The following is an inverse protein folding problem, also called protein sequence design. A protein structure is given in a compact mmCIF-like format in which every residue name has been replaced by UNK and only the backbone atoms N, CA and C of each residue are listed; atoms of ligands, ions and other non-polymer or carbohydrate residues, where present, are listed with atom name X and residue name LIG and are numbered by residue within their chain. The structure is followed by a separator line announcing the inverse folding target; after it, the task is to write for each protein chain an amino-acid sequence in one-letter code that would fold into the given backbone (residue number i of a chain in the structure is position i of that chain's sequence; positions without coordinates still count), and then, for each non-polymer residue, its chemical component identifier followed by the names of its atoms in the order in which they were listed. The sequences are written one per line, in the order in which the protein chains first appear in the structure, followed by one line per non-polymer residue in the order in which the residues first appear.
data_IF_491184834934
#
_entry.id   IF_491184834934
#
_cell.length_a   1.000
_cell.length_b   1.000
_cell.length_c   1.000
_cell.angle_alpha   90.00
_cell.angle_beta   90.00
_cell.angle_gamma   90.00
#
_symmetry.space_group_name_H-M   'P 1'
#
loop_
_entity.id
_entity.type
_entity.pdbx_description
1 polymer ?
#
# COMPACT_ATOMS: atom_id res chain seq x y z
N UNK A 1 82.73 13.72 44.20
CA UNK A 1 82.88 12.15 44.56
C UNK A 1 81.95 11.47 45.28
N UNK A 2 81.97 10.29 45.13
CA UNK A 2 80.39 9.49 44.56
C UNK A 2 79.47 9.38 45.93
N UNK A 3 78.28 8.84 45.55
CA UNK A 3 77.59 7.92 45.80
C UNK A 3 76.24 8.12 46.39
N UNK A 4 75.86 6.93 45.57
CA UNK A 4 74.19 5.85 46.38
C UNK A 4 72.95 7.11 46.62
N UNK A 5 71.89 6.56 46.00
CA UNK A 5 71.14 5.36 46.26
C UNK A 5 70.25 4.78 46.88
N UNK A 6 69.14 3.78 46.60
CA UNK A 6 68.13 3.38 47.59
C UNK A 6 66.75 4.15 47.11
N UNK A 7 65.47 3.92 47.33
CA UNK A 7 64.68 2.22 47.76
C UNK A 7 63.47 2.31 47.12
N UNK A 8 63.28 0.94 46.71
CA UNK A 8 61.92 0.89 46.42
C UNK A 8 61.01 0.80 47.22
N UNK A 9 59.32 1.04 46.78
CA UNK A 9 58.70 0.76 47.82
C UNK A 9 57.45 0.15 47.49
N UNK A 10 56.62 -0.89 48.11
CA UNK A 10 55.97 -1.58 47.62
C UNK A 10 54.07 -1.40 47.81
N UNK A 11 54.06 0.18 47.82
CA UNK A 11 52.80 0.25 47.76
C UNK A 11 52.37 0.42 46.33
N UNK A 12 52.96 0.68 44.99
CA UNK A 12 52.91 0.65 43.97
C UNK A 12 51.40 -0.05 43.33
N UNK A 13 51.78 -1.35 43.85
CA UNK A 13 51.25 -2.56 43.20
C UNK A 13 49.09 -2.90 43.52
N UNK A 14 48.88 -2.25 45.34
CA UNK A 14 47.92 -2.08 45.54
C UNK A 14 46.74 -0.70 44.65
N UNK A 15 47.17 0.16 44.62
CA UNK A 15 47.14 1.32 44.41
C UNK A 15 47.02 1.01 42.80
N UNK A 16 48.10 0.58 41.89
CA UNK A 16 47.76 0.32 40.58
C UNK A 16 46.36 -0.47 40.47
N UNK A 17 46.15 -1.70 41.25
CA UNK A 17 44.97 -2.69 41.12
C UNK A 17 43.73 -2.01 41.27
N UNK A 18 43.89 -0.94 42.31
CA UNK A 18 42.46 -0.23 42.20
C UNK A 18 42.26 1.07 41.47
N UNK A 19 43.20 1.47 40.71
CA UNK A 19 43.24 2.57 39.61
C UNK A 19 42.43 1.51 38.15
N UNK A 20 43.06 0.48 38.20
CA UNK A 20 42.77 -0.17 36.68
C UNK A 20 41.35 -0.69 36.93
N UNK A 21 40.77 -1.40 38.29
CA UNK A 21 39.64 -1.61 38.86
C UNK A 21 38.00 -0.79 38.43
N UNK A 22 39.08 0.54 38.93
CA UNK A 22 38.12 1.71 38.46
C UNK A 22 37.96 1.89 37.21
N UNK A 23 39.36 2.21 36.47
CA UNK A 23 39.37 2.53 35.13
C UNK A 23 38.41 1.32 34.31
N UNK A 24 38.62 0.10 34.58
CA UNK A 24 37.16 -0.72 34.02
C UNK A 24 36.27 -0.39 34.17
N UNK A 25 35.88 -0.41 35.54
CA UNK A 25 34.20 -0.17 35.60
C UNK A 25 33.49 1.37 35.14
N UNK A 26 34.66 2.47 34.84
CA UNK A 26 34.06 2.98 34.34
C UNK A 26 34.21 3.31 32.72
N UNK A 27 34.98 2.14 32.18
CA UNK A 27 34.83 2.11 30.86
C UNK A 27 33.71 1.12 29.95
N UNK A 28 33.25 -0.21 31.52
CA UNK A 28 32.26 -0.88 31.41
C UNK A 28 31.05 0.39 31.43
N UNK A 29 30.90 0.79 32.49
CA UNK A 29 29.59 1.84 32.72
C UNK A 29 29.58 2.79 31.07
N UNK A 30 30.47 3.10 30.65
CA UNK A 30 30.42 4.00 29.37
C UNK A 30 30.46 3.43 28.38
N UNK A 31 30.73 2.00 28.21
CA UNK A 31 29.98 1.14 26.89
C UNK A 31 28.71 0.56 27.16
N UNK A 32 28.39 -0.04 28.42
CA UNK A 32 26.89 0.18 28.20
C UNK A 32 25.93 1.22 28.25
N UNK A 33 26.33 2.82 28.75
CA UNK A 33 25.61 3.37 28.40
C UNK A 33 25.38 3.54 27.06
N UNK A 34 25.93 3.37 26.20
CA UNK A 34 26.11 3.87 24.66
C UNK A 34 25.68 2.81 24.27
N UNK A 35 25.50 1.31 24.54
CA UNK A 35 24.91 0.21 23.91
C UNK A 35 23.42 0.11 24.49
N UNK A 36 23.33 0.45 25.54
CA UNK A 36 21.65 0.34 26.14
C UNK A 36 21.14 1.48 25.40
N UNK A 37 21.38 2.98 24.85
CA UNK A 37 21.06 4.04 24.30
C UNK A 37 20.74 3.53 22.75
N UNK A 38 21.67 2.79 22.15
CA UNK A 38 21.48 2.36 20.46
C UNK A 38 20.22 1.27 20.73
N UNK A 39 20.86 0.05 21.51
CA UNK A 39 18.91 -0.65 22.00
C UNK A 39 18.15 -0.30 22.14
N UNK A 40 18.00 0.73 22.73
CA UNK A 40 16.49 1.21 22.93
C UNK A 40 15.91 1.94 21.85
N UNK A 41 16.88 3.05 20.93
CA UNK A 41 16.55 3.52 20.28
C UNK A 41 16.05 2.15 18.87
N UNK A 42 17.15 1.70 18.88
CA UNK A 42 16.99 0.69 17.62
C UNK A 42 15.07 -0.33 17.80
N UNK A 43 14.65 -0.60 19.05
CA UNK A 43 13.42 -1.16 19.60
C UNK A 43 12.43 -0.19 19.53
N UNK A 44 12.43 1.45 20.07
CA UNK A 44 11.40 2.47 19.55
C UNK A 44 11.17 2.89 18.20
N UNK A 45 12.84 3.15 17.86
CA UNK A 45 12.64 3.01 16.11
C UNK A 45 11.50 1.98 15.38
N UNK A 46 12.02 0.68 15.68
CA UNK A 46 11.37 -0.55 15.27
C UNK A 46 9.70 -0.46 15.31
N UNK A 47 9.36 -0.14 16.64
CA UNK A 47 7.90 -0.41 17.14
C UNK A 47 7.45 1.03 16.35
N UNK A 48 8.05 2.41 16.15
CA UNK A 48 7.22 3.41 15.30
C UNK A 48 7.11 3.10 13.99
N UNK A 49 8.31 2.30 13.47
CA UNK A 49 8.26 1.95 11.58
C UNK A 49 6.72 0.78 11.64
N UNK A 50 6.71 0.30 12.54
CA UNK A 50 5.91 -1.12 12.98
C UNK A 50 4.74 -0.05 12.67
N UNK A 51 4.16 0.84 13.65
CA UNK A 51 3.17 1.16 13.61
C UNK A 51 2.47 2.51 12.38
N UNK A 52 3.83 3.14 11.71
CA UNK A 52 3.85 3.89 10.59
C UNK A 52 3.27 3.17 9.46
N UNK A 53 3.92 2.44 9.24
CA UNK A 53 3.34 1.32 8.18
C UNK A 53 1.98 0.66 8.20
N UNK A 54 1.59 0.22 9.27
CA UNK A 54 0.38 -0.34 9.72
C UNK A 54 -0.45 1.32 9.62
N UNK A 55 -0.71 1.94 9.95
CA UNK A 55 -0.88 3.57 9.62
C UNK A 55 -0.79 3.98 7.78
N UNK A 56 -0.33 3.70 7.19
CA UNK A 56 0.18 3.93 5.91
C UNK A 56 -0.82 2.71 5.13
N UNK A 57 -0.49 1.76 5.49
CA UNK A 57 -1.26 0.59 4.87
C UNK A 57 -3.11 0.93 5.33
N UNK A 58 -3.66 1.32 6.41
CA UNK A 58 -5.13 1.84 6.25
C UNK A 58 -5.29 3.03 5.75
N UNK A 59 -4.42 3.95 5.69
CA UNK A 59 -4.72 5.35 4.60
C UNK A 59 -4.79 4.65 3.83
N UNK A 60 -3.81 3.99 2.87
CA UNK A 60 -3.92 3.34 1.41
C UNK A 60 -5.70 2.97 0.54
N UNK A 61 -6.02 2.24 2.03
CA UNK A 61 -7.63 1.39 1.84
C UNK A 61 -8.33 2.80 2.15
N UNK A 62 -8.37 4.16 2.88
CA UNK A 62 -9.33 5.00 2.95
C UNK A 62 -9.04 5.61 1.67
N UNK A 63 -7.82 5.83 1.08
CA UNK A 63 -7.87 6.58 0.09
C UNK A 63 -8.84 5.99 -0.95
N UNK A 64 -8.31 4.82 -1.36
CA UNK A 64 -9.18 3.94 -2.10
C UNK A 64 -10.69 3.71 -2.12
N UNK A 65 -11.27 3.79 -1.19
CA UNK A 65 -12.89 3.64 -0.80
C UNK A 65 -13.17 5.42 -1.20
N UNK A 66 -12.01 6.36 -0.68
CA UNK A 66 -12.77 7.67 -1.08
C UNK A 66 -13.12 7.86 -2.16
N UNK A 67 -12.22 7.29 -3.09
CA UNK A 67 -12.12 7.18 -4.37
C UNK A 67 -13.30 6.90 -5.59
N UNK A 68 -13.48 4.95 -4.77
CA UNK A 68 -15.01 4.47 -5.10
C UNK A 68 -15.86 5.39 -4.77
N UNK A 69 -15.89 6.00 -3.49
CA UNK A 69 -17.05 6.62 -3.08
C UNK A 69 -17.48 7.99 -4.16
N UNK A 70 -16.40 8.41 -4.37
CA UNK A 70 -16.47 9.75 -5.55
C UNK A 70 -16.91 9.41 -7.08
N UNK A 71 -16.56 8.03 -7.35
CA UNK A 71 -16.86 7.61 -8.92
C UNK A 71 -18.97 7.24 -8.47
N UNK A 72 -18.48 6.91 -7.64
CA UNK A 72 -20.57 6.44 -7.24
C UNK A 72 -21.28 8.22 -6.73
N UNK A 73 -20.88 8.99 -6.54
CA UNK A 73 -21.63 10.19 -6.38
C UNK A 73 -21.60 11.34 -7.63
N UNK A 74 -20.19 11.22 -8.16
CA UNK A 74 -20.28 12.21 -9.47
C UNK A 74 -20.66 11.64 -10.72
N UNK A 75 -20.69 10.04 -10.81
CA UNK A 75 -20.44 10.00 -12.65
C UNK A 75 -21.55 8.72 -12.88
N UNK A 76 -22.56 9.77 -13.51
CA UNK A 76 -23.58 9.26 -13.98
C UNK A 76 -23.57 7.48 -14.82
N UNK A 77 -22.38 7.25 -15.32
CA UNK A 77 -22.38 5.89 -16.00
C UNK A 77 -22.03 5.12 -15.53
N UNK A 78 -21.15 5.43 -14.49
CA UNK A 78 -21.09 4.64 -13.03
C UNK A 78 -21.99 4.23 -12.00
N UNK A 79 -23.10 4.58 -12.34
CA UNK A 79 -24.43 4.35 -11.39
C UNK A 79 -25.17 3.61 -12.71
N UNK A 80 -25.16 3.49 -14.22
CA UNK A 80 -25.53 2.86 -14.86
C UNK A 80 -24.75 1.48 -14.79
N UNK A 81 -23.48 1.18 -15.54
CA UNK A 81 -22.81 0.32 -14.67
C UNK A 81 -22.85 -0.26 -13.67
N UNK A 82 -23.02 0.10 -12.58
CA UNK A 82 -22.83 -0.61 -10.75
C UNK A 82 -24.47 -1.00 -11.04
N UNK A 83 -25.73 -0.63 -11.41
CA UNK A 83 -26.78 -1.11 -11.62
C UNK A 83 -27.09 -2.70 -12.70
N UNK A 84 -26.22 -2.44 -13.73
CA UNK A 84 -26.41 -3.95 -14.56
C UNK A 84 -25.40 -4.64 -13.54
N UNK A 85 -24.36 -4.39 -12.91
CA UNK A 85 -23.41 -5.32 -11.95
C UNK A 85 -24.11 -5.68 -11.09
N UNK A 86 -25.57 -5.04 -9.82
CA UNK A 86 -26.52 -5.53 -9.28
C UNK A 86 -27.19 -6.69 -9.89
N UNK A 87 -27.63 -6.55 -11.50
CA UNK A 87 -28.75 -7.22 -11.94
C UNK A 87 -27.67 -8.38 -12.23
N UNK A 88 -26.71 -8.54 -12.65
CA UNK A 88 -25.82 -10.06 -13.15
C UNK A 88 -25.74 -10.34 -11.50
N UNK A 89 -24.83 -9.68 -10.52
CA UNK A 89 -24.96 -10.20 -9.29
C UNK A 89 -26.49 -11.27 -9.11
N UNK A 90 -27.51 -10.11 -8.82
CA UNK A 90 -29.02 -10.91 -9.07
C UNK A 90 -28.96 -12.73 -9.45
N UNK A 91 -29.02 -11.91 -10.87
CA UNK A 91 -29.02 -13.35 -12.03
C UNK A 91 -28.07 -14.75 -11.88
N UNK A 92 -26.75 -14.24 -11.36
CA UNK A 92 -25.73 -15.55 -10.84
C UNK A 92 -25.58 -15.78 -9.32
N UNK A 93 -27.14 -15.57 -8.66
CA UNK A 93 -27.62 -15.63 -7.60
C UNK A 93 -28.64 -16.70 -8.02
N UNK A 94 -29.65 -16.35 -8.46
CA UNK A 94 -30.76 -16.95 -8.91
C UNK A 94 -30.64 -18.04 -9.87
N UNK A 95 -29.90 -18.04 -10.78
CA UNK A 95 -29.81 -19.56 -11.84
C UNK A 95 -28.76 -20.56 -11.39
N UNK A 96 -28.87 -21.94 -10.80
CA UNK A 96 -28.28 -22.93 -10.69
C UNK A 96 -26.62 -22.58 -11.63
N UNK A 97 -26.02 -21.70 -11.44
CA UNK A 97 -24.38 -21.19 -12.39
C UNK A 97 -23.69 -22.46 -11.21
N UNK A 98 -22.97 -23.06 -12.00
CA UNK A 98 -21.33 -24.14 -11.51
C UNK A 98 -20.25 -22.47 -10.81
N UNK A 99 -19.83 -22.90 -9.75
CA UNK A 99 -18.52 -22.13 -9.71
C UNK A 99 -17.72 -21.28 -10.42
N UNK A 100 -17.61 -21.67 -11.60
CA UNK A 100 -16.32 -21.37 -12.55
C UNK A 100 -17.29 -20.58 -13.24
N UNK A 101 -18.54 -20.81 -13.13
CA UNK A 101 -19.18 -19.65 -14.38
C UNK A 101 -19.49 -17.90 -13.44
N UNK A 102 -19.79 -18.36 -11.77
CA UNK A 102 -20.33 -17.36 -11.20
C UNK A 102 -18.46 -16.40 -10.63
N UNK A 103 -17.83 -17.27 -11.33
CA UNK A 103 -16.20 -16.56 -11.02
C UNK A 103 -15.99 -15.85 -12.20
N UNK A 104 -16.57 -16.07 -14.05
CA UNK A 104 -16.21 -15.44 -14.58
C UNK A 104 -16.93 -14.31 -14.59
N UNK A 105 -18.33 -14.36 -14.60
CA UNK A 105 -19.04 -13.33 -14.18
C UNK A 105 -18.94 -12.34 -13.60
N UNK A 106 -18.28 -12.45 -12.30
CA UNK A 106 -17.62 -11.41 -11.18
C UNK A 106 -16.39 -10.92 -11.58
N UNK A 107 -15.70 -11.45 -12.18
CA UNK A 107 -14.48 -11.55 -13.01
C UNK A 107 -14.29 -9.92 -14.06
N UNK A 108 -15.60 -10.58 -14.76
CA UNK A 108 -15.92 -9.56 -16.07
C UNK A 108 -16.57 -8.42 -15.50
N UNK A 109 -17.57 -8.32 -14.27
CA UNK A 109 -18.21 -7.54 -14.01
C UNK A 109 -17.28 -6.30 -13.21
N UNK A 110 -16.57 -7.03 -12.62
CA UNK A 110 -15.08 -6.14 -11.52
C UNK A 110 -14.58 -5.18 -12.70
N UNK A 111 -13.85 -5.98 -14.08
CA UNK A 111 -13.25 -5.43 -15.19
C UNK A 111 -13.93 -4.20 -15.82
N UNK A 112 -15.10 -4.66 -15.64
CA UNK A 112 -15.99 -3.32 -16.34
C UNK A 112 -16.32 -2.36 -15.83
N UNK A 113 -16.20 -2.34 -14.40
CA UNK A 113 -16.06 -1.30 -13.34
C UNK A 113 -14.55 -0.46 -13.18
N UNK A 114 -13.60 -1.32 -13.13
CA UNK A 114 -12.65 -0.71 -13.04
C UNK A 114 -12.31 0.06 -14.30
N UNK A 115 -12.26 -0.45 -15.43
CA UNK A 115 -12.15 0.52 -16.95
C UNK A 115 -12.35 1.34 -16.60
N UNK A 116 -13.80 1.90 -16.19
CA UNK A 116 -14.79 3.33 -16.47
C UNK A 116 -14.38 3.85 -14.76
N UNK A 117 -13.47 3.44 -13.73
CA UNK A 117 -13.10 4.07 -12.86
C UNK A 117 -11.84 4.75 -13.79
N UNK A 118 -10.96 4.02 -14.23
CA UNK A 118 -9.76 4.36 -15.17
C UNK A 118 -9.98 5.50 -16.06
N UNK A 119 -11.14 5.58 -16.77
CA UNK A 119 -11.91 6.33 -17.76
C UNK A 119 -12.30 7.83 -16.88
N UNK A 120 -12.77 7.67 -15.68
CA UNK A 120 -13.34 8.73 -15.14
C UNK A 120 -11.47 9.69 -14.94
N UNK A 121 -10.70 8.75 -14.43
CA UNK A 121 -9.61 9.15 -14.01
C UNK A 121 -8.32 9.83 -15.15
N UNK A 122 -8.87 9.41 -16.08
CA UNK A 122 -8.50 9.86 -17.54
C UNK A 122 -9.08 11.26 -18.13
N UNK A 123 -10.36 11.13 -17.69
CA UNK A 123 -11.24 12.71 -18.28
C UNK A 123 -10.80 13.86 -17.04
N UNK A 124 -10.88 13.68 -15.88
CA UNK A 124 -10.26 14.50 -14.48
C UNK A 124 -8.75 14.50 -14.98
N UNK A 125 -7.82 14.03 -15.68
CA UNK A 125 -6.49 14.44 -15.19
C UNK A 125 -6.93 15.54 -16.98
N UNK A 126 -7.16 15.33 -17.99
CA UNK A 126 -7.10 15.49 -19.46
C UNK A 126 -7.54 16.88 -18.98
N UNK A 127 -8.89 16.80 -18.13
CA UNK A 127 -9.56 18.19 -18.08
C UNK A 127 -8.64 19.26 -16.66
N UNK A 128 -8.04 18.97 -16.40
CA UNK A 128 -6.78 19.50 -15.29
C UNK A 128 -6.22 20.58 -16.62
N UNK A 129 -5.57 20.09 -17.58
CA UNK A 129 -4.44 20.79 -18.49
C UNK A 129 -4.94 21.75 -19.49
N UNK A 130 -6.27 22.19 -18.69
CA UNK A 130 -6.54 23.70 -19.54
C UNK A 130 -6.63 23.67 -21.05
N UNK A 131 -8.23 24.04 -21.63
CA UNK A 131 -8.81 23.50 -22.77
C UNK A 131 -8.90 24.55 -23.76
N UNK A 132 -7.33 25.11 -24.50
CA UNK A 132 -6.77 25.22 -25.91
C UNK A 132 -6.95 23.52 -26.24
N UNK A 133 -7.79 23.06 -26.96
CA UNK A 133 -7.93 22.02 -27.15
C UNK A 133 -7.38 21.05 -27.92
N UNK A 134 -6.30 20.59 -27.26
CA UNK A 134 -5.29 20.03 -28.64
C UNK A 134 -5.66 18.62 -28.88
N UNK A 135 -6.24 18.27 -29.91
CA UNK A 135 -6.59 17.67 -31.24
C UNK A 135 -6.25 16.19 -30.45
N UNK A 136 -5.27 16.00 -29.96
CA UNK A 136 -4.77 14.75 -29.75
C UNK A 136 -5.72 14.63 -28.03
N UNK A 137 -6.15 15.92 -27.35
CA UNK A 137 -6.56 15.65 -26.10
C UNK A 137 -8.14 14.79 -26.15
N UNK A 138 -8.91 14.77 -27.18
CA UNK A 138 -9.95 14.46 -27.92
C UNK A 138 -9.71 12.85 -28.57
N UNK A 139 -8.84 12.50 -29.09
CA UNK A 139 -8.39 11.34 -29.30
C UNK A 139 -8.36 10.59 -28.07
N UNK A 140 -7.42 10.82 -26.84
CA UNK A 140 -7.55 10.12 -25.82
C UNK A 140 -8.57 9.88 -25.04
N UNK A 141 -9.49 11.32 -24.91
CA UNK A 141 -11.21 10.65 -24.35
C UNK A 141 -11.85 9.35 -25.38
N UNK A 142 -11.41 9.55 -26.31
CA UNK A 142 -12.17 9.06 -27.64
C UNK A 142 -11.61 7.47 -27.58
N UNK A 143 -10.36 7.22 -26.87
CA UNK A 143 -9.82 5.80 -27.25
C UNK A 143 -10.20 5.27 -25.35
N UNK A 144 -9.78 6.33 -24.75
CA UNK A 144 -10.63 5.92 -23.35
C UNK A 144 -11.52 5.56 -22.79
N UNK A 145 -12.66 6.10 -23.50
CA UNK A 145 -14.37 5.66 -23.76
C UNK A 145 -14.17 4.37 -24.48
N UNK A 146 -13.72 4.42 -25.55
CA UNK A 146 -13.36 2.97 -26.16
C UNK A 146 -13.11 1.62 -25.55
N UNK A 147 -12.35 2.00 -24.83
CA UNK A 147 -11.97 0.78 -24.26
C UNK A 147 -13.23 0.17 -23.14
N UNK A 148 -13.71 0.97 -22.85
CA UNK A 148 -14.43 0.73 -21.58
C UNK A 148 -15.40 0.07 -22.34
N UNK A 149 -16.44 0.92 -23.70
CA UNK A 149 -17.30 0.12 -24.48
C UNK A 149 -17.09 -0.91 -24.92
N UNK A 150 -15.99 -1.65 -25.45
CA UNK A 150 -15.20 -2.75 -25.35
C UNK A 150 -15.52 -3.70 -24.53
N UNK A 151 -15.18 -3.50 -23.21
CA UNK A 151 -15.08 -4.49 -21.87
C UNK A 151 -16.97 -4.31 -21.82
N UNK A 152 -17.38 -3.79 -21.65
CA UNK A 152 -18.55 -3.30 -21.43
C UNK A 152 -19.77 -4.73 -22.43
N UNK A 153 -19.09 -4.72 -23.88
CA UNK A 153 -19.33 -5.38 -24.82
C UNK A 153 -18.75 -7.39 -24.48
N UNK A 154 -17.73 -6.74 -24.34
CA UNK A 154 -17.04 -8.44 -23.93
C UNK A 154 -18.23 -9.26 -22.34
N UNK A 155 -18.15 -8.18 -21.79
CA UNK A 155 -19.11 -8.57 -20.73
C UNK A 155 -20.47 -9.21 -21.21
N UNK A 156 -21.03 -8.59 -21.67
CA UNK A 156 -22.30 -8.84 -22.61
C UNK A 156 -22.63 -10.03 -22.75
N UNK A 157 -21.09 -10.47 -24.18
CA UNK A 157 -20.81 -11.39 -24.60
C UNK A 157 -20.65 -12.88 -23.53
N UNK A 158 -20.23 -12.94 -22.46
CA UNK A 158 -19.78 -13.37 -21.77
C UNK A 158 -21.19 -14.31 -20.84
N UNK A 159 -21.61 -12.67 -20.15
CA UNK A 159 -23.01 -12.89 -19.76
C UNK A 159 -24.07 -13.47 -20.58
N UNK A 160 -24.42 -13.18 -21.87
CA UNK A 160 -25.23 -14.61 -22.68
C UNK A 160 -24.32 -15.86 -23.12
N UNK A 161 -23.10 -16.24 -23.12
CA UNK A 161 -22.83 -17.99 -23.19
C UNK A 161 -22.95 -18.31 -21.54
N UNK A 162 -22.88 -17.58 -20.05
CA UNK A 162 -22.89 -18.10 -19.09
C UNK A 162 -24.78 -18.56 -18.89
N UNK A 163 -25.71 -17.52 -19.16
CA UNK A 163 -26.72 -17.11 -19.25
C UNK A 163 -27.63 -18.48 -19.79
N UNK A 164 -27.56 -18.19 -21.42
CA UNK A 164 -28.05 -18.60 -22.23
C UNK A 164 -28.46 -19.98 -22.15
N UNK A 165 -27.52 -21.37 -21.61
CA UNK A 165 -27.45 -22.98 -21.01
C UNK A 165 -28.36 -22.94 -20.10
N UNK A 166 -28.79 -21.89 -19.27
CA UNK A 166 -29.42 -22.13 -18.03
C UNK A 166 -31.00 -21.62 -17.97
N UNK A 167 -31.26 -20.94 -19.09
CA UNK A 167 -32.77 -20.48 -19.54
C UNK A 167 -33.08 -21.41 -20.23
N UNK A 168 -32.43 -22.08 -21.33
CA UNK A 168 -32.86 -23.00 -22.30
C UNK A 168 -32.90 -24.33 -21.79
#
# INVERSE_FOLDING_TARGET
MVYHGSASSPMSSRMAFFIWSVSIMRSRCFRFRTTWSTLFRRTVDEQRRKLTAMRKFFQSFYHAFAGISYAIREERNFHIEFAFALVVGFLAWYFPLTSDERSILVLVTVLVMSLELVNTSFERMLDMTKPRVHPYVRVIKDLVAGAVLISALGALIVGLLVFIPHIT
#
